data_IF_971061434142
#
_entry.id   IF_971061434142
#
_cell.length_a   1.000
_cell.length_b   1.000
_cell.length_c   1.000
_cell.angle_alpha   90.00
_cell.angle_beta   90.00
_cell.angle_gamma   90.00
#
_symmetry.space_group_name_H-M   'P 1'
#
loop_
_entity.id
_entity.type
_entity.pdbx_description
1 polymer ?
#
# COMPACT_ATOMS: atom_id res chain seq x y z
N UNK A 1 7.24 17.44 19.90
CA UNK A 1 6.76 16.03 19.74
C UNK A 1 7.99 14.85 19.09
N UNK A 2 8.08 13.72 19.99
CA UNK A 2 9.03 13.05 19.29
C UNK A 2 9.01 12.49 17.77
N UNK A 3 10.32 12.70 17.38
CA UNK A 3 9.97 12.34 15.75
C UNK A 3 10.13 10.42 15.75
N UNK A 4 9.66 9.78 15.13
CA UNK A 4 9.79 8.41 14.63
C UNK A 4 10.11 8.21 13.27
N UNK A 5 11.40 7.45 13.66
CA UNK A 5 12.36 7.04 12.27
C UNK A 5 11.58 5.39 11.83
N UNK A 6 11.48 5.78 10.87
CA UNK A 6 10.70 4.73 10.33
C UNK A 6 11.89 3.43 8.67
N UNK A 7 12.11 2.29 9.07
CA UNK A 7 13.40 1.64 8.41
C UNK A 7 12.84 1.06 7.24
N UNK A 8 13.34 1.19 5.70
CA UNK A 8 12.92 0.59 5.06
C UNK A 8 12.87 -0.56 4.87
N UNK A 9 12.21 -1.95 5.23
CA UNK A 9 12.59 -3.24 4.77
C UNK A 9 13.34 -4.01 3.51
N UNK A 10 12.27 -3.34 2.39
CA UNK A 10 12.36 -3.47 1.17
C UNK A 10 11.93 -2.46 -0.12
N UNK A 11 12.18 -2.99 -0.93
CA UNK A 11 11.91 -1.95 -2.72
C UNK A 11 10.65 -2.74 -3.44
N UNK A 12 9.44 -2.24 -3.61
CA UNK A 12 8.60 -2.32 -4.68
C UNK A 12 9.35 -2.55 -6.23
N UNK A 13 9.12 -3.41 -7.15
CA UNK A 13 9.30 -3.12 -8.18
C UNK A 13 8.03 -3.58 -9.44
N UNK A 14 7.74 -2.63 -9.59
CA UNK A 14 6.35 -2.18 -10.00
C UNK A 14 6.57 -2.15 -12.12
N UNK A 15 5.43 -2.30 -12.91
CA UNK A 15 5.57 -1.29 -14.05
C UNK A 15 4.93 -0.30 -14.04
N UNK A 16 4.77 0.79 -12.86
CA UNK A 16 4.24 1.82 -12.75
C UNK A 16 5.31 2.65 -12.50
N UNK A 17 6.11 3.50 -13.32
CA UNK A 17 6.79 4.49 -13.24
C UNK A 17 6.95 5.97 -13.12
N UNK A 18 5.59 6.20 -13.38
CA UNK A 18 5.17 8.14 -12.99
C UNK A 18 3.68 8.00 -12.08
N UNK A 19 3.88 9.08 -11.99
CA UNK A 19 1.95 9.64 -11.32
C UNK A 19 1.50 9.45 -12.82
N UNK A 20 0.32 8.43 -12.38
CA UNK A 20 -0.80 7.91 -13.52
C UNK A 20 -0.59 7.16 -14.46
N UNK A 21 0.56 6.15 -13.68
CA UNK A 21 0.70 4.86 -14.32
C UNK A 21 -0.13 3.65 -13.87
N UNK A 22 0.19 3.89 -12.42
CA UNK A 22 -0.41 2.90 -11.23
C UNK A 22 -1.77 3.46 -11.54
N UNK A 23 -2.76 2.53 -10.88
CA UNK A 23 -4.22 2.02 -10.59
C UNK A 23 -4.55 3.07 -9.69
N UNK A 24 -5.65 3.83 -9.28
CA UNK A 24 -6.08 4.46 -8.18
C UNK A 24 -6.25 3.65 -7.02
N UNK A 25 -6.32 2.38 -7.02
CA UNK A 25 -6.65 1.71 -5.78
C UNK A 25 -5.53 -0.05 -6.61
N UNK A 26 -4.86 -0.27 -5.74
CA UNK A 26 -3.78 -1.22 -6.66
C UNK A 26 -5.21 -2.99 -6.51
N UNK A 27 -5.77 -2.79 -5.83
CA UNK A 27 -7.57 -4.08 -5.77
C UNK A 27 -7.81 -3.94 -6.92
N UNK A 28 -8.16 -2.70 -7.83
CA UNK A 28 -9.13 -2.57 -9.32
C UNK A 28 -7.88 -3.17 -10.78
N UNK A 29 -6.48 -3.63 -9.91
CA UNK A 29 -5.56 -4.24 -10.76
C UNK A 29 -5.28 -5.20 -11.20
N UNK A 30 -5.47 -6.05 -11.90
CA UNK A 30 -4.11 -7.65 -11.86
C UNK A 30 -2.87 -7.36 -12.21
N UNK A 31 -2.26 -6.10 -12.34
CA UNK A 31 -0.87 -6.09 -12.50
C UNK A 31 -0.18 -6.81 -11.19
N UNK A 32 0.91 -7.60 -11.91
CA UNK A 32 1.77 -7.92 -10.92
C UNK A 32 2.80 -7.44 -10.94
N UNK A 33 3.07 -7.15 -9.72
CA UNK A 33 4.42 -6.47 -8.89
C UNK A 33 5.35 -7.23 -8.21
N UNK A 34 6.19 -7.16 -7.64
CA UNK A 34 7.12 -7.69 -6.68
C UNK A 34 7.63 -7.13 -5.40
N UNK A 35 7.91 -7.52 -4.26
CA UNK A 35 8.47 -7.05 -3.31
C UNK A 35 9.55 -7.95 -2.67
N UNK A 36 10.72 -6.64 -2.63
CA UNK A 36 12.28 -7.05 -2.72
C UNK A 36 12.35 -6.53 -1.26
N UNK A 37 12.86 -7.85 -0.51
CA UNK A 37 12.85 -7.80 1.11
C UNK A 37 14.20 -7.52 1.06
N UNK A 38 14.46 -6.67 1.98
CA UNK A 38 15.92 -6.77 2.29
C UNK A 38 16.76 -7.93 2.43
N UNK A 39 17.92 -8.34 2.53
CA UNK A 39 18.58 -9.86 3.55
C UNK A 39 18.45 -9.76 4.63
N UNK A 40 18.77 -8.51 4.95
CA UNK A 40 19.25 -8.13 6.66
C UNK A 40 17.29 -8.41 7.46
N UNK A 41 15.93 -8.39 6.94
CA UNK A 41 14.83 -8.60 6.94
C UNK A 41 14.43 -10.19 6.51
N UNK A 42 14.76 -10.63 5.51
CA UNK A 42 14.36 -11.72 4.82
C UNK A 42 14.07 -12.86 5.64
N UNK A 43 14.77 -12.98 7.17
CA UNK A 43 14.22 -14.11 7.90
C UNK A 43 13.28 -13.41 8.33
N UNK A 44 12.39 -12.74 8.34
CA UNK A 44 11.34 -12.15 8.65
C UNK A 44 9.66 -12.84 8.50
N UNK A 45 10.62 -13.36 6.36
CA UNK A 45 9.61 -13.96 5.38
C UNK A 45 9.19 -15.32 5.91
N UNK A 46 9.91 -15.99 7.03
CA UNK A 46 9.15 -17.46 6.87
C UNK A 46 8.30 -17.56 7.49
N UNK A 47 7.09 -18.40 7.48
CA UNK A 47 5.78 -19.10 6.61
C UNK A 47 4.57 -18.00 6.78
N UNK A 48 5.15 -17.01 5.90
CA UNK A 48 4.64 -15.84 4.71
C UNK A 48 3.68 -16.61 4.10
N UNK A 49 3.91 -17.34 3.30
CA UNK A 49 3.15 -18.59 1.88
C UNK A 49 1.75 -19.02 2.86
N UNK A 50 2.01 -19.35 4.34
CA UNK A 50 0.65 -19.53 4.52
C UNK A 50 -0.77 -18.58 4.48
N UNK A 51 -0.87 -17.59 4.37
CA UNK A 51 -1.29 -16.24 4.00
C UNK A 51 -1.27 -16.33 2.55
N UNK A 52 -2.67 -16.18 1.67
CA UNK A 52 -2.84 -16.06 0.59
C UNK A 52 -2.82 -14.45 0.34
N UNK A 53 -2.63 -13.57 1.44
CA UNK A 53 -3.38 -11.94 1.25
C UNK A 53 -2.31 -11.71 2.26
N UNK A 54 -1.66 -10.25 1.82
CA UNK A 54 -0.95 -9.89 2.88
C UNK A 54 -0.84 -8.53 2.56
N UNK A 55 -1.04 -7.78 3.80
CA UNK A 55 -1.27 -6.48 3.92
C UNK A 55 0.32 -5.64 3.55
N UNK A 56 -0.03 -5.32 2.78
CA UNK A 56 1.79 -4.10 2.77
C UNK A 56 1.43 -2.69 3.22
N UNK A 57 2.52 -2.06 3.72
CA UNK A 57 2.98 -0.64 4.34
C UNK A 57 4.11 -0.01 3.58
N UNK A 58 3.81 0.74 2.86
CA UNK A 58 4.74 1.11 2.14
C UNK A 58 5.08 2.92 2.29
N UNK A 59 6.24 3.20 1.50
CA UNK A 59 6.54 4.54 2.28
C UNK A 59 6.11 5.83 0.63
N UNK A 60 4.87 6.45 0.19
CA UNK A 60 4.62 7.75 -0.80
C UNK A 60 5.77 8.04 -0.94
N UNK A 61 7.05 7.61 -0.91
CA UNK A 61 8.45 8.58 -1.54
C UNK A 61 7.71 10.06 -1.84
N UNK A 62 7.02 9.62 -2.92
CA UNK A 62 6.69 11.02 -3.39
C UNK A 62 6.28 11.95 -3.93
N UNK A 63 5.22 11.57 -2.42
CA UNK A 63 3.94 12.46 -2.06
C UNK A 63 4.49 13.46 -1.43
N UNK A 64 2.83 14.43 -1.52
CA UNK A 64 3.09 15.75 -0.82
C UNK A 64 2.86 15.60 -0.04
N UNK A 65 3.31 16.15 1.55
CA UNK A 65 3.23 16.16 2.92
C UNK A 65 2.40 16.88 4.00
N UNK A 66 2.54 18.72 2.81
CA UNK A 66 2.21 19.70 4.38
C UNK A 66 0.92 19.93 4.06
N UNK A 67 0.13 19.30 3.10
CA UNK A 67 -1.28 18.97 2.51
C UNK A 67 -2.37 18.28 3.54
N UNK A 68 -3.19 18.89 3.99
CA UNK A 68 -4.13 18.16 4.95
C UNK A 68 -5.58 18.34 4.20
N UNK A 69 -5.62 19.02 3.20
CA UNK A 69 -6.86 18.49 1.87
C UNK A 69 -6.28 18.27 0.43
N UNK A 70 -7.29 17.26 0.32
CA UNK A 70 -7.02 17.18 -1.64
C UNK A 70 -8.13 16.94 -2.46
N UNK A 71 -8.34 17.29 -3.30
CA UNK A 71 -9.40 16.70 -4.44
C UNK A 71 -9.57 15.08 -4.77
N UNK A 72 -10.66 14.40 -4.11
CA UNK A 72 -10.57 13.56 -5.00
C UNK A 72 -10.70 13.50 -6.38
N UNK A 73 -10.26 12.28 -6.97
CA UNK A 73 -10.81 12.09 -8.35
C UNK A 73 -12.15 11.99 -9.05
N UNK A 74 -13.10 12.59 -9.92
CA UNK A 74 -14.19 12.53 -10.09
C UNK A 74 -15.42 13.78 -9.53
N UNK A 75 -14.55 14.15 -7.85
CA UNK A 75 -15.36 15.29 -7.28
C UNK A 75 -14.78 16.63 -7.29
N UNK A 76 -15.85 17.77 -6.99
CA UNK A 76 -16.24 19.05 -7.60
C UNK A 76 -15.30 19.28 -5.91
N UNK A 77 -15.32 19.20 -4.75
CA UNK A 77 -14.80 19.89 -3.61
C UNK A 77 -13.32 18.77 -3.05
N UNK A 78 -12.84 19.63 -2.44
CA UNK A 78 -11.62 19.39 -1.65
C UNK A 78 -12.46 18.60 -0.54
N UNK A 79 -11.44 17.37 0.20
CA UNK A 79 -11.77 16.72 1.68
C UNK A 79 -10.37 16.81 1.97
N UNK A 80 -10.74 16.70 3.71
CA UNK A 80 -9.66 16.35 4.56
C UNK A 80 -9.05 15.22 4.25
N UNK A 81 -7.78 14.96 4.24
CA UNK A 81 -6.99 13.75 4.06
C UNK A 81 -7.19 12.61 4.63
N UNK A 82 -7.94 12.55 6.04
CA UNK A 82 -8.37 11.81 6.56
C UNK A 82 -9.31 10.88 6.53
N UNK A 83 -9.85 11.62 5.68
CA UNK A 83 -11.00 11.59 4.92
C UNK A 83 -11.24 10.64 3.91
N UNK A 84 -9.60 10.26 3.30
CA UNK A 84 -9.49 10.30 1.60
C UNK A 84 -8.57 8.88 1.94
N UNK A 85 -8.34 7.99 1.03
CA UNK A 85 -7.00 7.55 0.54
C UNK A 85 -5.74 8.14 -0.33
N UNK A 86 -5.79 9.73 -0.12
CA UNK A 86 -5.08 10.71 -0.73
C UNK A 86 -3.37 10.62 -0.49
N UNK A 87 -2.69 9.94 -1.41
CA UNK A 87 -1.46 9.69 -1.37
C UNK A 87 -0.56 10.80 -0.28
N UNK A 88 -0.93 12.25 -0.67
CA UNK A 88 -0.89 13.43 0.04
C UNK A 88 -1.14 13.39 1.47
N UNK A 89 -0.45 13.56 2.41
CA UNK A 89 -0.60 13.20 3.87
C UNK A 89 0.52 13.23 4.82
N UNK A 90 0.47 13.94 5.88
CA UNK A 90 1.31 14.20 6.85
C UNK A 90 2.37 12.75 7.08
N UNK A 91 2.00 11.86 7.08
CA UNK A 91 2.83 10.54 6.97
C UNK A 91 2.28 9.89 5.72
N UNK A 92 2.92 9.65 4.63
CA UNK A 92 2.69 9.07 3.61
C UNK A 92 2.80 7.78 3.41
N UNK A 93 1.81 6.81 4.62
CA UNK A 93 1.68 5.56 4.40
C UNK A 93 0.89 5.18 3.53
N UNK A 94 1.17 4.29 2.73
CA UNK A 94 0.53 3.76 1.47
C UNK A 94 0.01 2.36 2.38
N UNK A 95 -1.47 1.92 2.00
CA UNK A 95 -1.61 0.62 2.71
C UNK A 95 -2.18 0.00 1.35
N UNK A 96 -1.43 -1.41 0.81
CA UNK A 96 -2.17 -2.35 -0.07
C UNK A 96 -2.58 -3.56 0.28
N UNK A 97 -3.52 -4.10 0.38
CA UNK A 97 -4.32 -5.69 0.55
C UNK A 97 -3.65 -6.13 -1.17
N UNK A 98 -2.53 -7.17 -1.17
CA UNK A 98 -2.63 -7.73 -2.18
C UNK A 98 -2.32 -9.22 -2.08
N UNK A 99 -2.75 -10.25 -3.51
CA UNK A 99 -2.90 -11.29 -2.94
C UNK A 99 -1.05 -12.09 -3.64
N UNK A 100 -0.99 -12.64 -2.79
CA UNK A 100 0.39 -13.41 -2.90
C UNK A 100 0.01 -14.17 -3.68
N UNK A 101 1.34 -14.36 -4.76
CA UNK A 101 1.29 -15.20 -5.73
C UNK A 101 1.94 -16.27 -5.89
N UNK A 102 3.40 -15.92 -5.24
CA UNK A 102 4.16 -16.95 -4.50
C UNK A 102 5.32 -15.93 -4.00
N UNK A 103 5.98 -16.86 -3.56
CA UNK A 103 7.60 -16.34 -2.77
C UNK A 103 8.88 -16.99 -3.66
N UNK A 104 9.87 -16.10 -3.53
CA UNK A 104 11.08 -16.41 -4.18
C UNK A 104 12.69 -16.28 -3.51
N UNK A 105 12.88 -16.95 -2.37
CA UNK A 105 13.75 -16.47 -1.30
C UNK A 105 13.05 -15.21 -0.94
N UNK A 106 13.93 -13.55 -0.92
CA UNK A 106 13.67 -12.50 -0.30
C UNK A 106 12.53 -11.78 -1.10
N UNK A 107 12.24 -12.39 -2.48
CA UNK A 107 11.42 -11.83 -3.33
C UNK A 107 9.65 -12.85 -2.79
N UNK A 108 8.57 -11.36 -3.02
CA UNK A 108 7.37 -11.92 -2.95
C UNK A 108 6.60 -11.15 -4.43
N UNK A 109 6.07 -12.42 -4.91
CA UNK A 109 5.25 -11.74 -6.28
C UNK A 109 3.90 -12.10 -6.11
N UNK A 110 3.32 -10.84 -6.39
CA UNK A 110 2.18 -9.96 -5.84
C UNK A 110 0.91 -9.62 -7.01
N UNK A 111 -0.39 -9.61 -6.24
CA UNK A 111 -0.93 -8.94 -7.02
C UNK A 111 -1.88 -7.86 -6.59
N UNK A 112 -2.32 -6.77 -6.68
CA UNK A 112 -3.15 -5.56 -6.68
C UNK A 112 -2.72 -4.71 -5.64
N UNK A 113 -1.36 -4.01 -6.11
CA UNK A 113 -0.60 -3.49 -5.19
C UNK A 113 -0.40 -1.95 -6.37
N UNK A 114 -1.00 -1.10 -5.74
CA UNK A 114 -0.71 0.45 -6.55
C UNK A 114 1.07 1.37 -6.17
N UNK A 115 1.85 0.37 -5.79
CA UNK A 115 3.01 1.51 -5.55
C UNK A 115 3.77 1.47 -6.70
N UNK A 116 4.56 2.70 -7.09
CA UNK A 116 5.41 2.72 -8.07
C UNK A 116 6.50 2.34 -8.04
N UNK A 117 7.72 1.79 -8.89
CA UNK A 117 8.41 1.33 -8.98
C UNK A 117 9.68 2.12 -7.86
N UNK A 118 10.30 1.46 -7.43
CA UNK A 118 11.38 1.73 -6.61
C UNK A 118 10.61 2.15 -4.82
N UNK A 119 9.55 1.93 -5.02
CA UNK A 119 8.42 2.62 -3.44
C UNK A 119 9.48 1.40 -2.07
N UNK A 120 9.51 2.24 -0.87
CA UNK A 120 10.20 1.66 -0.52
C UNK A 120 8.48 1.39 0.53
N UNK A 121 9.36 -0.42 1.18
CA UNK A 121 8.33 -0.77 2.17
C UNK A 121 8.49 -1.09 3.37
N UNK A 122 8.02 -0.31 4.27
CA UNK A 122 7.92 -0.73 5.70
C UNK A 122 7.64 -1.43 6.76
N UNK A 123 6.53 -2.54 6.10
CA UNK A 123 6.08 -3.49 6.95
C UNK A 123 5.42 -4.41 5.81
N UNK A 124 5.05 -5.26 6.40
CA UNK A 124 3.89 -6.88 5.93
C UNK A 124 3.82 -7.79 6.70
N UNK A 125 2.15 -7.74 6.07
CA UNK A 125 1.42 -8.61 7.79
C UNK A 125 0.83 -9.58 6.86
N UNK A 126 0.40 -10.58 7.95
CA UNK A 126 -0.86 -11.65 7.16
C UNK A 126 -1.92 -10.82 7.21
N UNK A 127 -3.02 -10.78 5.63
CA UNK A 127 -4.32 -10.40 6.22
C UNK A 127 -4.94 -11.59 6.76
N UNK A 128 -6.31 -10.82 7.62
CA UNK A 128 -6.87 -11.79 8.39
C UNK A 128 -8.28 -11.24 8.53
N UNK A 129 -9.15 -11.81 7.79
CA UNK A 129 -10.54 -11.89 7.76
C UNK A 129 -11.24 -11.67 8.62
N UNK A 130 -11.08 -12.45 9.91
CA UNK A 130 -11.38 -11.73 11.32
C UNK A 130 -11.32 -10.56 11.98
N UNK A 131 -10.18 -9.81 11.20
CA UNK A 131 -10.05 -8.73 12.09
C UNK A 131 -9.78 -7.40 10.94
N UNK A 132 -9.02 -7.75 9.71
CA UNK A 132 -9.58 -7.01 8.51
C UNK A 132 -10.39 -6.47 8.32
N UNK A 133 -11.50 -7.73 8.04
CA UNK A 133 -13.20 -7.05 7.34
C UNK A 133 -14.03 -6.72 8.18
N UNK A 134 -15.00 -5.34 7.44
CA UNK A 134 -15.57 -5.44 8.27
C UNK A 134 -16.99 -5.41 7.38
N UNK A 135 -17.74 -6.81 7.24
CA UNK A 135 -18.48 -6.75 5.71
C UNK A 135 -19.73 -5.20 6.26
N UNK A 136 -20.03 -5.10 7.75
CA UNK A 136 -21.17 -4.37 7.64
C UNK A 136 -20.71 -2.66 8.03
N UNK A 137 -19.49 -2.69 7.35
CA UNK A 137 -18.73 -1.09 7.38
C UNK A 137 -20.04 0.22 6.26
N UNK A 138 -20.49 1.22 6.92
CA UNK A 138 -20.89 1.93 6.25
C UNK A 138 -19.58 2.76 5.67
N UNK A 139 -19.78 2.76 4.52
CA UNK A 139 -19.12 4.15 3.58
C UNK A 139 -19.24 5.54 4.01
N UNK A 140 -18.02 5.90 3.77
CA UNK A 140 -17.77 7.80 3.90
C UNK A 140 -18.43 8.11 2.64
N UNK A 141 -17.99 9.65 2.20
CA UNK A 141 -18.81 10.07 1.02
C UNK A 141 -17.97 9.86 -0.47
N UNK A 142 -17.28 8.66 -0.49
CA UNK A 142 -17.03 8.49 -1.59
C UNK A 142 -17.74 6.66 -1.90
N UNK A 143 -18.38 5.90 -0.85
CA UNK A 143 -19.25 4.76 -1.38
C UNK A 143 -20.30 5.15 -1.82
N UNK A 144 -20.68 5.43 -3.42
CA UNK A 144 -22.15 5.28 -3.52
C UNK A 144 -23.16 3.98 -3.03
N UNK A 145 -24.21 4.47 -2.76
CA UNK A 145 -25.55 3.74 -2.71
C UNK A 145 -25.54 2.83 -3.33
#
# INVERSE_FOLDING_TARGET
MAAIECIPIGVVRSPYRARGDAPRQGRLADTVAEIHVHDAYAAGLEDVERSSHLIVLYWLDRAERGQLHAKPPGESRERGVFSTRSPARPNPIGLGIVDLVRREGGVLVVRGLDALDGTPVLDIKPYSPEIDCIPEATGGWHIKK
#
